data_IF_835750596939
#
_entry.id   IF_835750596939
#
_cell.length_a   1.000
_cell.length_b   1.000
_cell.length_c   1.000
_cell.angle_alpha   90.00
_cell.angle_beta   90.00
_cell.angle_gamma   90.00
#
_symmetry.space_group_name_H-M   'P 1'
#
loop_
_entity.id
_entity.type
_entity.pdbx_description
1 polymer ?
#
# COMPACT_ATOMS: atom_id res chain seq x y z
N UNK A 1 41.33 15.41 22.38
CA UNK A 1 41.45 14.71 21.04
C UNK A 1 40.03 13.76 20.75
N UNK A 2 38.91 14.35 20.43
CA UNK A 2 37.63 14.07 20.52
C UNK A 2 36.83 14.66 19.19
N UNK A 3 37.43 15.26 18.57
CA UNK A 3 36.74 16.40 16.97
C UNK A 3 36.86 15.46 15.94
N UNK A 4 37.32 14.05 15.93
CA UNK A 4 36.88 13.36 14.44
C UNK A 4 35.65 12.69 14.51
N UNK A 5 34.95 12.04 15.35
CA UNK A 5 33.99 11.85 15.82
C UNK A 5 32.75 12.68 15.49
N UNK A 6 32.32 13.77 15.92
CA UNK A 6 31.06 14.58 15.57
C UNK A 6 31.07 15.05 14.13
N UNK A 7 32.60 14.77 13.05
CA UNK A 7 32.24 14.97 11.74
C UNK A 7 31.97 13.78 10.73
N UNK A 8 31.77 12.77 11.00
CA UNK A 8 31.12 11.75 10.91
C UNK A 8 29.85 11.19 10.74
N UNK A 9 29.52 12.08 11.74
CA UNK A 9 27.97 11.84 12.45
C UNK A 9 27.25 12.55 11.35
N UNK A 10 27.52 14.01 11.50
CA UNK A 10 27.01 14.89 10.49
C UNK A 10 27.12 14.84 8.93
N UNK A 11 28.02 13.99 8.65
CA UNK A 11 28.04 13.50 7.18
C UNK A 11 27.50 12.91 7.10
N UNK A 12 27.29 11.58 7.40
CA UNK A 12 25.96 10.37 7.71
C UNK A 12 24.75 10.65 7.84
N UNK A 13 24.11 12.05 8.37
CA UNK A 13 22.84 12.50 8.55
C UNK A 13 22.26 13.31 7.45
N UNK A 14 23.53 13.98 6.89
CA UNK A 14 23.32 14.71 5.26
C UNK A 14 23.14 13.83 4.48
N UNK A 15 23.70 12.40 3.97
CA UNK A 15 24.06 11.31 3.44
C UNK A 15 22.52 10.58 3.55
N UNK A 16 21.94 10.43 4.16
CA UNK A 16 20.85 9.64 4.87
C UNK A 16 19.07 10.26 4.65
N UNK A 17 19.33 11.81 4.99
CA UNK A 17 18.59 13.07 5.01
C UNK A 17 18.41 13.04 3.45
N UNK A 18 19.27 13.48 2.74
CA UNK A 18 19.76 13.81 1.70
C UNK A 18 18.72 12.30 0.73
N UNK A 19 19.18 11.20 0.79
CA UNK A 19 18.92 9.61 0.36
C UNK A 19 17.16 9.64 0.40
N UNK A 20 16.82 9.81 1.56
CA UNK A 20 15.52 10.14 1.81
C UNK A 20 14.45 10.87 1.20
N UNK A 21 14.88 11.95 1.07
CA UNK A 21 14.26 13.36 0.21
C UNK A 21 14.71 12.56 -1.17
N UNK A 22 15.27 12.40 -1.86
CA UNK A 22 15.45 11.76 -3.30
C UNK A 22 14.46 10.65 -3.74
N UNK A 23 14.19 9.94 -2.61
CA UNK A 23 13.02 8.28 -2.20
C UNK A 23 12.05 9.05 -2.70
N UNK A 24 11.56 10.45 -1.69
CA UNK A 24 10.03 11.02 -1.71
C UNK A 24 9.83 11.53 -2.66
N UNK A 25 11.15 12.45 -3.36
CA UNK A 25 10.77 13.25 -4.31
C UNK A 25 10.26 12.56 -5.47
N UNK A 26 11.10 11.24 -5.89
CA UNK A 26 11.23 10.25 -6.73
C UNK A 26 9.63 9.82 -6.97
N UNK A 27 9.14 9.38 -5.53
CA UNK A 27 7.38 8.77 -5.57
C UNK A 27 6.79 10.05 -5.40
N UNK A 28 6.90 10.91 -5.62
CA UNK A 28 6.16 12.78 -5.88
C UNK A 28 5.44 12.58 -3.89
N UNK A 29 5.84 12.40 -3.48
CA UNK A 29 5.58 11.73 -1.69
C UNK A 29 4.36 11.25 -1.54
N UNK A 30 4.40 9.99 -2.48
CA UNK A 30 3.27 8.97 -2.52
C UNK A 30 3.79 7.69 -2.21
N UNK A 31 3.02 7.64 -0.93
CA UNK A 31 2.66 5.98 -0.20
C UNK A 31 2.95 4.93 -1.01
N UNK A 32 4.08 3.86 -1.52
CA UNK A 32 3.99 2.97 -2.31
C UNK A 32 2.64 1.98 -2.20
N UNK A 33 2.43 1.69 -1.09
CA UNK A 33 1.69 0.66 -0.93
C UNK A 33 0.11 1.21 -1.00
N UNK A 34 0.07 2.16 -0.16
CA UNK A 34 -1.53 2.96 0.38
C UNK A 34 -1.86 3.83 -1.25
N UNK A 35 -1.50 4.34 -2.29
CA UNK A 35 -1.37 5.42 -2.79
C UNK A 35 -1.94 6.76 -2.12
N UNK A 36 -1.28 6.97 -0.96
CA UNK A 36 -1.68 8.11 -0.09
C UNK A 36 -0.24 9.69 -0.64
N UNK A 37 -0.95 10.58 -0.68
CA UNK A 37 -0.23 11.43 -1.07
C UNK A 37 0.09 12.42 0.20
N UNK A 38 1.17 12.71 0.76
CA UNK A 38 1.59 13.67 2.07
C UNK A 38 2.24 15.24 1.32
N UNK A 39 2.28 16.13 2.25
CA UNK A 39 2.58 17.10 2.14
C UNK A 39 4.16 17.15 2.41
N UNK A 40 4.62 16.63 3.45
CA UNK A 40 5.88 16.63 4.07
C UNK A 40 6.75 15.16 3.44
N UNK A 41 7.64 15.06 4.04
CA UNK A 41 8.49 14.04 4.69
C UNK A 41 8.72 13.31 5.75
N UNK A 42 7.93 13.56 6.42
CA UNK A 42 7.90 13.37 7.94
C UNK A 42 7.04 12.28 7.95
N UNK A 43 5.70 12.32 7.60
CA UNK A 43 5.03 11.68 7.18
C UNK A 43 5.02 10.69 6.04
N UNK A 44 6.20 10.22 5.58
CA UNK A 44 7.08 9.15 5.12
C UNK A 44 8.74 8.21 5.68
N UNK A 45 8.15 7.03 5.61
CA UNK A 45 9.37 6.24 6.07
C UNK A 45 9.93 6.02 4.80
N UNK A 46 11.42 5.68 4.51
CA UNK A 46 12.17 4.80 3.10
C UNK A 46 12.07 3.44 3.76
N UNK A 47 11.59 2.53 2.98
CA UNK A 47 11.79 1.02 3.09
C UNK A 47 12.35 0.26 1.72
N UNK A 48 13.64 -0.05 1.89
CA UNK A 48 14.15 -1.31 0.73
C UNK A 48 13.25 -2.40 0.74
N UNK A 49 13.01 -2.86 -0.51
CA UNK A 49 12.16 -3.51 -1.33
C UNK A 49 12.89 -4.67 -0.82
N UNK A 50 13.66 -5.41 -1.33
CA UNK A 50 14.53 -6.74 -0.91
C UNK A 50 14.85 -5.96 0.49
N UNK A 51 15.16 -6.54 1.83
CA UNK A 51 15.52 -6.38 2.99
C UNK A 51 17.09 -6.42 3.21
N UNK A 52 17.94 -5.43 3.91
CA UNK A 52 19.16 -5.51 4.05
C UNK A 52 19.71 -7.19 4.41
N UNK A 53 18.90 -7.36 5.51
CA UNK A 53 19.11 -8.78 5.44
C UNK A 53 18.88 -10.08 4.94
N UNK A 54 18.71 -9.47 4.05
CA UNK A 54 17.97 -10.62 3.03
C UNK A 54 19.09 -10.30 1.58
N UNK A 55 20.16 -9.43 1.46
CA UNK A 55 20.88 -8.96 0.26
C UNK A 55 20.28 -7.80 -0.48
N UNK A 56 19.31 -7.14 0.58
CA UNK A 56 18.98 -6.04 -0.58
C UNK A 56 20.38 -5.10 -0.37
N UNK A 57 20.25 -4.22 -1.83
CA UNK A 57 21.37 -2.81 -1.95
C UNK A 57 21.02 -1.77 -1.09
N UNK A 58 21.40 -0.44 -0.83
CA UNK A 58 20.98 0.24 -0.33
C UNK A 58 20.77 1.14 -1.37
N UNK A 59 20.64 1.08 -2.54
CA UNK A 59 20.61 1.97 -3.78
C UNK A 59 19.17 2.51 -4.02
N UNK A 60 19.09 3.58 -4.16
CA UNK A 60 17.67 3.85 -4.55
C UNK A 60 16.46 3.38 -5.33
N UNK A 61 17.09 2.71 -6.00
CA UNK A 61 15.91 1.48 -6.58
C UNK A 61 15.62 0.38 -5.66
N UNK A 62 15.98 0.05 -4.88
CA UNK A 62 15.97 -0.96 -3.90
C UNK A 62 15.15 -0.03 -2.66
N UNK A 63 14.78 1.14 -2.67
CA UNK A 63 14.00 2.22 -1.65
C UNK A 63 12.57 2.54 -2.36
N UNK A 64 11.64 2.09 -1.41
CA UNK A 64 10.46 3.05 -1.62
C UNK A 64 9.62 4.36 -0.55
N UNK A 65 8.87 4.97 -0.72
CA UNK A 65 8.06 5.88 0.21
C UNK A 65 7.25 4.73 1.12
N UNK A 66 7.03 5.00 1.91
CA UNK A 66 5.51 4.04 2.85
C UNK A 66 5.04 5.26 3.48
N UNK A 67 4.02 5.07 3.65
CA UNK A 67 3.69 5.88 5.35
C UNK A 67 3.66 5.30 6.29
N UNK A 68 4.11 5.38 7.80
CA UNK A 68 3.81 4.57 8.56
C UNK A 68 2.93 3.61 9.08
N UNK A 69 1.99 3.66 8.57
CA UNK A 69 0.75 2.52 8.69
C UNK A 69 1.39 1.26 8.00
N UNK A 70 1.62 1.70 6.62
CA UNK A 70 2.13 0.58 5.68
C UNK A 70 3.46 -0.02 5.78
N UNK A 71 4.56 0.85 6.03
CA UNK A 71 5.80 0.70 6.69
C UNK A 71 5.71 -0.76 8.51
N UNK A 72 4.86 0.43 8.98
CA UNK A 72 4.85 -0.87 10.21
C UNK A 72 4.06 -2.40 10.06
N UNK A 73 2.82 -2.45 9.15
CA UNK A 73 2.46 -3.45 8.74
C UNK A 73 3.34 -4.97 8.37
N UNK A 74 4.43 -3.88 7.02
CA UNK A 74 5.07 -4.48 6.62
C UNK A 74 6.25 -5.31 7.73
N UNK A 75 6.76 -4.63 8.49
CA UNK A 75 7.59 -4.78 9.71
C UNK A 75 6.71 -5.82 10.78
N UNK A 76 5.68 -6.30 10.38
CA UNK A 76 4.70 -7.10 11.29
C UNK A 76 4.47 -6.36 12.83
N UNK A 77 4.68 -4.86 13.06
CA UNK A 77 4.01 -4.16 14.19
C UNK A 77 2.53 -3.57 14.18
N UNK A 78 2.17 -3.88 12.58
CA UNK A 78 0.92 -4.01 12.64
C UNK A 78 0.08 -5.23 11.68
N UNK A 79 -1.23 -5.96 11.90
CA UNK A 79 -1.48 -7.30 11.62
C UNK A 79 -1.63 -7.01 10.07
N UNK A 80 -1.88 -5.72 9.33
CA UNK A 80 -1.87 -5.65 7.72
C UNK A 80 -2.17 -3.89 7.55
N UNK A 81 -1.93 -4.16 6.31
CA UNK A 81 -2.08 -2.38 5.82
C UNK A 81 -3.14 -2.13 5.76
N UNK A 82 -3.66 -0.22 5.21
CA UNK A 82 -4.84 -0.54 5.36
C UNK A 82 -5.79 -0.80 4.10
N UNK A 83 -6.75 -1.13 4.48
CA UNK A 83 -7.72 -2.38 3.64
C UNK A 83 -9.14 -1.83 4.06
N UNK A 84 -10.24 -1.72 2.71
CA UNK A 84 -11.66 -1.96 3.20
C UNK A 84 -11.90 -3.30 3.22
N UNK A 85 -12.48 -3.77 4.21
CA UNK A 85 -13.08 -4.97 4.77
C UNK A 85 -14.56 -5.31 4.41
N UNK A 86 -14.96 -6.57 3.63
CA UNK A 86 -16.06 -7.36 3.53
C UNK A 86 -16.30 -8.47 3.61
N UNK A 87 -17.47 -8.02 4.75
CA UNK A 87 -18.20 -9.38 5.58
C UNK A 87 -19.40 -10.07 5.37
N UNK A 88 -19.79 -11.20 4.93
CA UNK A 88 -21.01 -11.92 5.13
C UNK A 88 -21.79 -11.72 6.27
N UNK A 89 -22.71 -11.40 6.04
CA UNK A 89 -24.19 -11.45 7.18
C UNK A 89 -24.52 -12.61 7.48
N UNK A 90 -24.18 -13.81 6.64
CA UNK A 90 -24.70 -15.21 6.62
C UNK A 90 -26.12 -14.87 5.91
N UNK A 91 -26.59 -14.15 5.94
CA UNK A 91 -27.86 -14.17 5.80
C UNK A 91 -28.65 -14.89 4.31
N UNK A 92 -27.40 -15.42 3.72
CA UNK A 92 -28.09 -16.48 2.34
C UNK A 92 -28.01 -17.57 2.59
N UNK A 93 -28.65 -18.16 2.05
CA UNK A 93 -28.83 -19.36 1.71
C UNK A 93 -27.48 -20.40 0.98
N UNK A 94 -27.33 -21.71 1.83
CA UNK A 94 -25.86 -21.97 0.99
C UNK A 94 -25.79 -22.01 -0.45
N UNK A 95 -27.08 -22.48 -1.31
CA UNK A 95 -26.34 -22.71 -2.66
C UNK A 95 -26.33 -21.25 -3.21
N UNK A 96 -26.79 -19.81 -3.00
CA UNK A 96 -26.56 -18.00 -2.31
C UNK A 96 -25.30 -18.21 -2.38
N UNK A 97 -24.77 -18.32 -1.26
CA UNK A 97 -23.67 -17.98 -0.96
C UNK A 97 -22.49 -18.31 -1.55
N UNK A 98 -22.49 -19.64 -2.42
CA UNK A 98 -21.19 -19.89 -2.84
C UNK A 98 -20.81 -18.87 -3.83
N UNK A 99 -21.95 -17.88 -4.29
CA UNK A 99 -21.20 -16.46 -5.54
C UNK A 99 -20.49 -15.94 -4.82
N UNK A 100 -20.51 -15.34 -3.35
CA UNK A 100 -20.14 -14.49 -2.80
C UNK A 100 -18.09 -14.87 -2.52
N UNK A 101 -17.63 -15.80 -2.37
CA UNK A 101 -16.83 -16.01 -2.56
C UNK A 101 -16.37 -16.25 -3.97
N UNK A 102 -16.69 -16.83 -4.88
CA UNK A 102 -16.82 -16.48 -6.55
C UNK A 102 -16.27 -15.10 -6.94
N UNK A 103 -17.14 -14.21 -6.52
CA UNK A 103 -17.69 -12.53 -6.73
C UNK A 103 -15.96 -11.98 -6.28
N UNK A 104 -15.18 -12.11 -4.93
CA UNK A 104 -14.05 -11.63 -4.45
C UNK A 104 -13.19 -12.43 -5.27
N UNK A 105 -13.24 -13.95 -4.89
CA UNK A 105 -11.69 -14.48 -5.98
C UNK A 105 -11.03 -14.49 -7.65
N UNK A 106 -12.44 -14.26 -8.05
CA UNK A 106 -12.79 -14.57 -9.89
C UNK A 106 -13.41 -13.45 -10.38
N UNK A 107 -14.47 -12.83 -10.04
CA UNK A 107 -14.89 -11.74 -11.10
C UNK A 107 -14.45 -10.66 -10.73
N UNK A 108 -14.22 -10.19 -9.42
CA UNK A 108 -13.63 -9.12 -9.01
C UNK A 108 -12.21 -8.62 -9.72
N UNK A 109 -11.10 -9.59 -9.16
CA UNK A 109 -10.18 -9.58 -10.28
C UNK A 109 -10.36 -9.69 -11.81
N UNK A 110 -10.71 -10.41 -12.29
CA UNK A 110 -11.55 -10.37 -13.74
C UNK A 110 -11.68 -9.17 -14.34
N UNK A 111 -13.03 -8.73 -13.86
CA UNK A 111 -13.83 -7.25 -13.98
C UNK A 111 -13.15 -6.05 -14.21
N UNK A 112 -12.27 -6.05 -12.69
CA UNK A 112 -11.07 -4.93 -12.71
C UNK A 112 -10.00 -4.83 -13.45
N UNK A 113 -9.84 -6.19 -14.40
CA UNK A 113 -8.08 -6.25 -15.40
C UNK A 113 -9.13 -5.77 -16.61
N UNK A 114 -10.08 -6.35 -16.75
CA UNK A 114 -11.11 -6.06 -18.27
C UNK A 114 -11.54 -4.77 -18.66
N UNK A 115 -11.82 -4.26 -17.33
CA UNK A 115 -12.55 -2.34 -17.59
C UNK A 115 -11.76 -1.63 -17.83
N UNK A 116 -10.55 -1.61 -16.49
CA UNK A 116 -9.68 -0.50 -16.38
C UNK A 116 -7.83 -0.94 -16.46
N UNK A 117 -7.86 -2.04 -16.53
CA UNK A 117 -6.31 -2.48 -16.98
C UNK A 117 -5.65 -2.65 -15.27
N UNK A 118 -6.68 -2.90 -14.42
CA UNK A 118 -5.82 -2.99 -12.82
C UNK A 118 -6.71 -3.90 -12.32
N UNK A 119 -5.78 -5.20 -12.10
CA UNK A 119 -6.41 -5.99 -11.00
C UNK A 119 -6.42 -6.15 -9.50
N UNK A 120 -7.61 -5.86 -9.37
CA UNK A 120 -7.77 -5.87 -7.58
C UNK A 120 -7.44 -7.53 -6.72
N UNK A 121 -6.46 -7.43 -5.78
CA UNK A 121 -6.18 -8.76 -5.32
C UNK A 121 -7.17 -8.62 -4.06
N UNK A 122 -8.25 -9.06 -3.54
CA UNK A 122 -8.92 -9.11 -2.67
C UNK A 122 -7.95 -10.52 -1.73
N UNK A 123 -7.19 -10.34 -0.53
CA UNK A 123 -6.72 -10.91 0.38
C UNK A 123 -8.08 -11.58 1.46
N UNK A 124 -8.25 -12.68 1.70
CA UNK A 124 -9.09 -13.29 2.56
C UNK A 124 -8.41 -13.32 3.98
N UNK A 125 -8.47 -13.31 5.08
CA UNK A 125 -8.06 -13.59 6.11
C UNK A 125 -6.79 -12.79 6.70
N UNK A 126 -6.36 -12.09 6.08
CA UNK A 126 -5.24 -11.80 6.72
C UNK A 126 -4.97 -10.95 8.09
N UNK A 127 -6.26 -10.66 8.67
CA UNK A 127 -5.36 -10.22 10.34
C UNK A 127 -5.60 -11.40 11.52
N UNK A 128 -4.46 -11.72 11.58
CA UNK A 128 -4.08 -13.02 12.29
C UNK A 128 -4.64 -13.06 13.91
N UNK A 129 -4.80 -11.48 14.43
CA UNK A 129 -5.20 -11.29 15.57
C UNK A 129 -6.63 -10.99 15.66
N UNK A 130 -7.53 -11.16 14.61
CA UNK A 130 -9.24 -11.44 14.72
C UNK A 130 -9.60 -12.90 14.11
N UNK A 131 -10.65 -13.02 14.80
CA UNK A 131 -11.29 -14.45 14.05
C UNK A 131 -11.88 -14.69 13.83
N UNK A 132 -12.43 -13.12 12.55
CA UNK A 132 -13.29 -12.67 11.65
C UNK A 132 -13.00 -12.83 10.45
N UNK A 133 -13.94 -14.00 9.54
CA UNK A 133 -13.54 -14.30 7.99
C UNK A 133 -14.13 -13.47 6.82
N UNK A 134 -13.15 -12.39 6.58
CA UNK A 134 -13.41 -10.97 5.90
C UNK A 134 -12.46 -11.18 5.34
N UNK A 135 -13.14 -10.23 3.96
CA UNK A 135 -12.07 -10.15 2.56
C UNK A 135 -11.63 -8.84 2.52
N UNK A 136 -10.52 -8.70 2.07
CA UNK A 136 -9.64 -7.40 2.74
C UNK A 136 -9.24 -6.88 1.02
N UNK A 137 -9.06 -5.62 0.79
CA UNK A 137 -8.96 -5.21 -0.54
C UNK A 137 -8.12 -4.23 -0.14
N UNK A 138 -7.19 -3.83 -0.22
CA UNK A 138 -6.16 -2.88 -0.30
C UNK A 138 -6.55 -1.53 -1.00
N UNK A 139 -6.48 -0.85 0.19
CA UNK A 139 -6.74 0.74 0.23
C UNK A 139 -6.02 1.30 -1.68
N UNK A 140 -4.90 1.31 -1.85
CA UNK A 140 -3.79 1.51 -2.95
C UNK A 140 -4.46 0.62 -4.01
N UNK A 141 -4.97 -0.36 -4.13
CA UNK A 141 -5.50 -1.48 -5.06
C UNK A 141 -6.76 -0.23 -5.49
N UNK A 142 -7.37 0.34 -4.92
CA UNK A 142 -9.00 0.57 -4.66
C UNK A 142 -8.56 2.14 -5.06
N UNK A 143 -7.77 3.06 -4.80
CA UNK A 143 -7.24 4.27 -5.60
C UNK A 143 -7.11 4.34 -6.66
N UNK A 144 -6.23 3.31 -7.02
CA UNK A 144 -5.68 3.06 -8.55
C UNK A 144 -7.36 2.83 -9.28
N UNK A 145 -8.24 1.72 -9.00
CA UNK A 145 -8.88 1.85 -9.41
C UNK A 145 -10.04 2.65 -9.63
N UNK A 146 -10.13 3.54 -8.67
CA UNK A 146 -11.01 4.70 -8.77
C UNK A 146 -10.33 5.87 -9.60
N UNK A 147 -9.29 5.80 -9.69
CA UNK A 147 -7.99 6.92 -11.04
C UNK A 147 -8.80 6.83 -12.16
N UNK A 148 -8.20 4.94 -12.47
CA UNK A 148 -8.69 4.55 -13.61
C UNK A 148 -10.20 4.59 -14.07
N UNK A 149 -11.03 4.57 -13.19
CA UNK A 149 -12.40 4.69 -13.93
C UNK A 149 -12.42 6.23 -13.40
N UNK A 150 -12.57 7.25 -13.21
CA UNK A 150 -12.69 8.67 -13.47
C UNK A 150 -12.11 8.96 -14.62
N UNK A 151 -10.89 9.09 -15.39
CA UNK A 151 -10.04 8.40 -16.66
C UNK A 151 -10.87 7.91 -17.57
N UNK A 152 -11.94 7.43 -17.19
CA UNK A 152 -12.48 6.47 -18.34
C UNK A 152 -13.64 7.47 -19.16
N UNK A 153 -13.48 8.07 -20.34
CA UNK A 153 -14.71 8.41 -20.81
C UNK A 153 -16.09 8.27 -21.30
N UNK A 154 -15.97 6.96 -21.01
CA UNK A 154 -17.38 6.27 -21.37
C UNK A 154 -18.28 5.53 -20.50
N UNK A 155 -17.88 5.84 -19.09
CA UNK A 155 -18.57 5.50 -17.44
C UNK A 155 -18.99 6.68 -17.23
N UNK A 156 -20.10 6.88 -16.42
CA UNK A 156 -20.53 8.03 -15.08
C UNK A 156 -19.89 7.43 -14.54
N UNK A 157 -18.48 7.86 -14.27
CA UNK A 157 -18.30 7.55 -12.56
C UNK A 157 -17.81 8.59 -11.74
N UNK A 158 -18.01 9.27 -10.38
CA UNK A 158 -17.75 10.26 -9.53
C UNK A 158 -16.79 9.50 -8.45
N UNK A 159 -15.30 9.82 -8.72
CA UNK A 159 -14.13 9.46 -8.31
C UNK A 159 -14.54 9.98 -6.46
N UNK A 160 -14.28 10.00 -5.63
CA UNK A 160 -13.82 10.15 -3.79
C UNK A 160 -12.69 11.34 -4.25
N UNK A 161 -13.79 12.76 -4.24
CA UNK A 161 -12.53 13.75 -4.04
C UNK A 161 -11.67 12.98 -2.71
N UNK A 162 -10.38 13.62 -2.81
CA UNK A 162 -8.89 13.23 -1.96
C UNK A 162 -9.18 14.39 -1.01
N UNK A 163 -9.58 14.06 -0.01
CA UNK A 163 -9.86 14.75 1.29
C UNK A 163 -8.30 15.11 1.80
#
# INVERSE_FOLDING_TARGET
MSTENNRSSERQESTEYQTKLTVHERDQFTCDNCRETFADTLSLDVDHGVQRGQGGSNVIQNKSSKCRRCHEAKHGERDHAPTIRSRSTKDMIPKDFRWFPNFWKNQLPALSELAVDCRIQPKFNIAESKSYMAWHIPIGDLRELDRALSEMDNIRYESVESY
#
